data_IF_799928943278
#
_entry.id   IF_799928943278
#
_cell.length_a   1.000
_cell.length_b   1.000
_cell.length_c   1.000
_cell.angle_alpha   90.00
_cell.angle_beta   90.00
_cell.angle_gamma   90.00
#
_symmetry.space_group_name_H-M   'P 1'
#
loop_
_entity.id
_entity.type
_entity.pdbx_description
1 polymer ?
#
# COMPACT_ATOMS: atom_id res chain seq x y z
N UNK A 1 -0.79 20.06 -45.50
CA UNK A 1 -0.06 18.65 -44.92
C UNK A 1 0.39 19.45 -43.64
N UNK A 2 -0.30 19.18 -41.93
CA UNK A 2 0.21 19.41 -41.00
C UNK A 2 0.88 18.27 -40.47
N UNK A 3 2.10 18.22 -40.31
CA UNK A 3 2.99 17.00 -39.76
C UNK A 3 3.13 17.15 -38.06
N UNK A 4 2.60 16.43 -37.40
CA UNK A 4 2.29 16.42 -35.97
C UNK A 4 3.50 15.45 -35.71
N UNK A 5 4.62 16.68 -34.75
CA UNK A 5 5.88 16.25 -34.59
C UNK A 5 5.19 15.55 -33.15
N UNK A 6 5.78 14.49 -32.98
CA UNK A 6 5.68 13.65 -31.09
C UNK A 6 6.80 14.36 -30.98
N UNK A 7 6.57 13.77 -29.42
CA UNK A 7 7.11 14.18 -28.03
C UNK A 7 8.52 13.69 -28.40
N UNK A 8 8.36 12.26 -28.81
CA UNK A 8 10.20 11.32 -28.85
C UNK A 8 10.57 12.43 -29.94
N UNK A 9 9.91 12.26 -30.74
CA UNK A 9 11.66 13.12 -31.93
C UNK A 9 11.32 14.67 -31.81
N UNK A 10 10.78 15.53 -30.94
CA UNK A 10 10.98 17.04 -30.52
C UNK A 10 12.53 16.48 -29.79
N UNK A 11 12.70 15.57 -28.86
CA UNK A 11 13.33 15.19 -27.77
C UNK A 11 15.16 14.93 -28.51
N UNK A 12 14.50 13.91 -29.33
CA UNK A 12 15.61 13.38 -30.48
C UNK A 12 16.16 14.74 -31.02
N UNK A 13 15.39 15.49 -31.76
CA UNK A 13 16.07 16.98 -32.32
C UNK A 13 16.55 17.85 -31.18
N UNK A 14 15.88 17.95 -30.33
CA UNK A 14 17.24 18.79 -29.33
C UNK A 14 18.16 18.27 -28.57
N UNK A 15 18.49 16.83 -28.08
CA UNK A 15 19.74 16.11 -27.76
C UNK A 15 20.73 16.33 -28.94
N UNK A 16 20.73 16.47 -30.34
CA UNK A 16 21.57 16.47 -31.58
C UNK A 16 21.80 17.75 -31.14
N UNK A 17 21.61 19.09 -31.20
CA UNK A 17 21.44 20.40 -31.34
C UNK A 17 22.61 21.09 -29.83
N UNK A 18 22.71 20.38 -29.00
CA UNK A 18 23.77 20.61 -28.11
C UNK A 18 24.79 20.19 -27.92
N UNK A 19 25.36 19.56 -28.73
CA UNK A 19 26.79 19.03 -28.78
C UNK A 19 28.01 19.53 -30.19
N UNK A 20 27.53 20.27 -30.81
CA UNK A 20 27.72 20.89 -31.66
C UNK A 20 28.95 22.52 -31.18
N UNK A 21 30.05 22.42 -30.61
CA UNK A 21 30.40 23.92 -30.67
C UNK A 21 31.38 23.07 -29.97
N UNK A 22 32.48 22.27 -30.55
CA UNK A 22 34.33 22.55 -30.33
C UNK A 22 34.15 20.79 -31.52
N UNK A 23 35.31 21.95 -32.81
CA UNK A 23 36.10 21.31 -33.84
C UNK A 23 36.89 19.69 -33.34
N UNK A 24 36.31 19.01 -34.42
CA UNK A 24 36.55 17.81 -34.84
C UNK A 24 36.12 17.77 -36.32
N UNK A 25 37.46 17.55 -37.52
CA UNK A 25 37.21 17.62 -38.79
C UNK A 25 36.36 16.79 -39.33
N UNK A 26 35.52 17.28 -40.32
CA UNK A 26 34.50 16.86 -41.37
C UNK A 26 34.93 15.62 -42.10
N UNK A 27 35.79 14.68 -41.62
CA UNK A 27 36.04 12.74 -42.19
C UNK A 27 35.51 11.83 -41.71
N UNK A 28 34.15 11.75 -40.63
CA UNK A 28 33.70 10.47 -40.11
C UNK A 28 32.11 10.96 -40.01
N UNK A 29 31.45 10.78 -40.99
CA UNK A 29 29.81 11.16 -41.14
C UNK A 29 29.64 10.23 -42.58
N UNK A 30 29.96 8.79 -42.44
CA UNK A 30 28.90 7.94 -43.67
C UNK A 30 29.15 6.71 -42.57
N UNK A 31 28.66 6.12 -41.36
CA UNK A 31 28.51 4.64 -41.31
C UNK A 31 26.77 4.73 -40.88
N UNK A 32 25.98 4.35 -41.42
CA UNK A 32 24.34 4.40 -41.43
C UNK A 32 25.23 3.29 -40.30
N UNK A 33 24.41 3.64 -38.94
CA UNK A 33 24.20 2.53 -37.74
C UNK A 33 23.02 1.75 -38.14
N UNK A 34 23.29 0.60 -38.83
CA UNK A 34 22.21 -0.37 -39.38
C UNK A 34 21.80 -0.47 -38.07
N UNK A 35 20.40 0.00 -37.61
CA UNK A 35 19.87 -0.38 -36.63
C UNK A 35 19.65 -2.19 -36.26
N UNK A 36 19.71 -2.72 -35.51
CA UNK A 36 19.90 -4.46 -35.84
C UNK A 36 18.73 -4.80 -36.08
N UNK A 37 18.39 -5.03 -37.43
CA UNK A 37 16.73 -5.80 -37.63
C UNK A 37 15.89 -6.63 -37.36
N UNK A 38 17.04 -7.59 -35.98
CA UNK A 38 16.05 -8.32 -35.31
C UNK A 38 15.71 -7.60 -33.94
N UNK A 39 16.59 -6.36 -33.44
CA UNK A 39 15.83 -5.44 -32.24
C UNK A 39 14.34 -5.24 -32.37
N UNK A 40 14.40 -4.06 -33.91
CA UNK A 40 13.26 -3.79 -34.15
C UNK A 40 12.11 -4.69 -34.57
N UNK A 41 12.23 -5.39 -35.03
CA UNK A 41 11.35 -7.03 -35.55
C UNK A 41 10.49 -7.89 -34.09
N UNK A 42 11.60 -7.34 -32.94
CA UNK A 42 11.04 -8.17 -31.60
C UNK A 42 10.58 -6.68 -31.14
N UNK A 43 10.63 -5.84 -30.79
CA UNK A 43 10.12 -4.51 -30.69
C UNK A 43 8.53 -4.54 -30.87
N UNK A 44 8.73 -4.67 -32.74
CA UNK A 44 7.04 -4.67 -33.39
C UNK A 44 6.09 -6.39 -33.07
N UNK A 45 6.71 -7.12 -32.72
CA UNK A 45 5.93 -8.35 -31.89
C UNK A 45 6.07 -8.29 -30.42
N UNK A 46 6.25 -7.38 -30.05
CA UNK A 46 6.31 -7.19 -28.66
C UNK A 46 5.12 -6.32 -28.61
N UNK A 47 4.93 -5.24 -29.19
CA UNK A 47 3.72 -4.11 -29.53
C UNK A 47 3.02 -4.70 -30.36
N UNK A 48 2.90 -5.71 -31.18
CA UNK A 48 1.58 -5.93 -32.01
C UNK A 48 0.63 -7.00 -30.95
N UNK A 49 1.47 -7.54 -30.13
CA UNK A 49 0.65 -8.64 -29.04
C UNK A 49 0.15 -8.30 -27.38
N UNK A 50 0.30 -6.95 -27.59
CA UNK A 50 0.32 -6.37 -26.55
C UNK A 50 -1.24 -5.74 -26.29
N UNK A 51 -2.02 -6.30 -25.10
CA UNK A 51 -3.57 -5.93 -25.28
C UNK A 51 -3.60 -4.30 -24.83
N UNK A 52 -4.53 -3.52 -25.80
CA UNK A 52 -4.71 -2.46 -25.85
C UNK A 52 -5.56 -1.95 -24.67
N UNK A 53 -5.15 -0.82 -23.55
CA UNK A 53 -6.70 -0.39 -23.56
C UNK A 53 -6.66 1.25 -23.84
N UNK A 54 -7.78 2.05 -23.72
CA UNK A 54 -7.84 3.33 -24.34
C UNK A 54 -7.83 4.05 -22.99
N UNK A 55 -7.13 5.46 -23.03
CA UNK A 55 -6.41 6.10 -22.16
C UNK A 55 -7.71 6.35 -21.07
N UNK A 56 -7.54 6.27 -20.01
CA UNK A 56 -8.31 6.86 -18.78
C UNK A 56 -9.68 5.79 -18.63
N UNK A 57 -9.55 4.85 -19.44
CA UNK A 57 -10.01 3.30 -19.45
C UNK A 57 -10.24 2.68 -18.14
N UNK A 58 -11.22 1.85 -17.54
CA UNK A 58 -11.18 0.65 -16.81
C UNK A 58 -10.02 -0.70 -17.24
N UNK A 59 -9.43 0.01 -15.32
CA UNK A 59 -8.45 -1.54 -15.88
C UNK A 59 -9.00 -2.85 -15.94
N UNK A 60 -9.08 -3.82 -16.54
CA UNK A 60 -9.39 -5.43 -16.32
C UNK A 60 -8.43 -6.34 -16.82
N UNK A 61 -8.65 -7.54 -16.37
CA UNK A 61 -7.73 -8.88 -16.83
C UNK A 61 -6.16 -8.40 -16.58
N UNK A 62 -5.43 -8.53 -17.34
CA UNK A 62 -4.12 -8.69 -17.24
C UNK A 62 -3.83 -6.95 -16.72
N UNK A 63 -4.25 -5.78 -16.89
CA UNK A 63 -3.86 -4.26 -16.62
C UNK A 63 -4.10 -4.63 -15.23
N UNK A 64 -5.06 -5.07 -14.42
CA UNK A 64 -4.89 -4.98 -12.90
C UNK A 64 -4.01 -5.21 -12.27
N UNK A 65 -2.49 -6.29 -13.07
CA UNK A 65 -1.77 -7.10 -12.34
C UNK A 65 -0.32 -6.44 -11.50
N UNK A 66 -0.52 -4.50 -11.97
CA UNK A 66 0.90 -3.59 -11.94
C UNK A 66 0.04 -2.62 -11.34
N UNK A 67 -1.53 -2.26 -11.25
CA UNK A 67 -1.88 -0.99 -10.30
C UNK A 67 -1.62 -0.76 -8.89
N UNK A 68 -1.26 0.11 -8.56
CA UNK A 68 -0.72 0.39 -7.09
C UNK A 68 -1.38 1.94 -7.05
N UNK A 69 -2.82 2.30 -6.82
CA UNK A 69 -2.93 3.68 -6.45
C UNK A 69 -2.68 3.69 -4.76
N UNK A 70 -2.43 5.19 -4.52
CA UNK A 70 -1.88 5.20 -3.34
C UNK A 70 -2.86 6.42 -2.79
N UNK A 71 -3.02 5.63 -1.31
CA UNK A 71 -3.72 6.61 -0.54
C UNK A 71 -3.39 7.13 0.83
N UNK A 72 -3.67 8.61 0.83
CA UNK A 72 -3.56 9.23 2.15
C UNK A 72 -3.23 10.54 1.96
N UNK A 73 -2.69 11.17 2.90
CA UNK A 73 -2.78 12.44 2.60
C UNK A 73 -1.86 13.25 1.77
N UNK A 74 -1.68 14.20 1.51
CA UNK A 74 -0.22 14.83 0.65
C UNK A 74 0.89 15.22 2.09
N UNK A 75 2.07 14.43 1.47
CA UNK A 75 3.21 14.31 1.94
C UNK A 75 2.92 13.43 3.83
N UNK A 76 2.19 12.96 4.26
CA UNK A 76 1.33 12.61 5.23
C UNK A 76 2.02 10.99 5.40
N UNK A 77 2.19 10.69 4.01
CA UNK A 77 2.33 8.82 3.79
C UNK A 77 1.08 8.40 3.17
N UNK A 78 0.99 6.92 2.93
CA UNK A 78 0.39 6.73 1.89
C UNK A 78 -0.16 4.62 2.33
N UNK A 79 -0.52 4.19 1.79
CA UNK A 79 -0.47 2.94 1.18
C UNK A 79 -1.41 2.85 0.02
N UNK A 80 -1.11 1.54 -1.09
CA UNK A 80 -1.76 1.12 -2.47
C UNK A 80 -2.57 0.39 -2.31
N UNK A 81 -4.10 1.03 -2.88
CA UNK A 81 -5.10 0.12 -3.07
C UNK A 81 -4.79 -0.58 -4.33
N UNK A 82 -4.62 -2.13 -4.51
CA UNK A 82 -4.06 -2.74 -6.21
C UNK A 82 -5.19 -2.57 -7.15
N UNK A 83 -4.76 -3.25 -8.21
CA UNK A 83 -5.71 -3.41 -8.88
C UNK A 83 -6.82 -4.39 -8.42
N UNK A 84 -6.83 -5.34 -8.07
CA UNK A 84 -7.58 -6.70 -7.27
C UNK A 84 -8.19 -6.32 -5.98
N UNK A 85 -8.13 -5.24 -5.57
CA UNK A 85 -8.82 -4.78 -4.33
C UNK A 85 -7.72 -5.02 -2.94
N UNK A 86 -6.44 -5.71 -2.83
CA UNK A 86 -5.37 -5.70 -2.03
C UNK A 86 -4.84 -3.99 -1.98
N UNK A 87 -4.44 -4.55 -0.37
CA UNK A 87 -3.61 -3.22 0.14
C UNK A 87 -2.14 -3.69 0.25
N UNK A 88 -1.18 -3.16 -0.23
CA UNK A 88 0.44 -2.87 -0.44
C UNK A 88 0.93 -1.44 -0.53
N UNK A 89 2.49 -1.45 -0.15
CA UNK A 89 2.89 -0.07 -0.39
C UNK A 89 2.90 0.65 0.86
N UNK A 90 2.47 0.08 2.35
CA UNK A 90 2.80 0.64 3.20
C UNK A 90 3.98 1.53 3.51
N UNK A 91 3.93 2.78 3.04
CA UNK A 91 4.99 3.83 3.67
C UNK A 91 4.13 5.23 4.44
N UNK A 92 4.25 4.53 5.70
CA UNK A 92 3.63 5.79 6.21
C UNK A 92 4.91 6.19 7.87
N UNK A 93 5.85 5.80 7.54
CA UNK A 93 7.34 5.58 8.31
C UNK A 93 7.96 7.13 7.70
N UNK A 94 7.27 8.06 7.05
CA UNK A 94 8.05 8.99 6.15
C UNK A 94 8.90 8.56 5.02
N UNK A 95 9.29 7.40 4.49
CA UNK A 95 9.96 6.92 3.44
C UNK A 95 9.14 6.21 2.84
N UNK A 96 9.50 5.88 1.46
CA UNK A 96 8.67 5.11 0.71
C UNK A 96 8.91 3.34 1.10
N UNK A 97 8.02 2.33 1.23
CA UNK A 97 8.72 0.93 1.78
C UNK A 97 7.42 0.21 0.64
N UNK A 98 8.10 -0.13 -1.09
CA UNK A 98 7.45 -0.48 -1.84
C UNK A 98 7.28 -1.81 -1.80
N UNK A 99 6.81 -3.01 -2.70
CA UNK A 99 6.62 -4.36 -2.69
C UNK A 99 6.17 -4.98 -1.42
N UNK A 100 5.61 -3.95 -0.31
CA UNK A 100 5.06 -4.64 1.26
C UNK A 100 3.98 -4.71 0.83
N UNK A 101 3.38 -6.37 1.83
CA UNK A 101 1.66 -6.18 2.00
C UNK A 101 1.94 -6.33 3.78
N UNK A 102 1.29 -5.31 4.19
CA UNK A 102 0.62 -5.52 5.60
C UNK A 102 -0.04 -6.45 5.95
N UNK A 103 -0.53 -7.24 5.47
CA UNK A 103 -1.30 -8.67 5.60
C UNK A 103 -2.55 -7.73 6.24
N UNK A 104 -3.17 -6.61 6.00
CA UNK A 104 -4.76 -6.20 5.82
C UNK A 104 -5.71 -6.17 4.58
N UNK A 105 -6.79 -7.14 5.09
CA UNK A 105 -7.93 -7.24 4.24
C UNK A 105 -9.28 -7.59 4.76
N UNK A 106 -10.42 -7.42 3.86
CA UNK A 106 -11.14 -7.25 4.04
C UNK A 106 -12.15 -8.48 3.79
N UNK A 107 -13.20 -9.18 4.15
CA UNK A 107 -13.78 -10.31 4.29
C UNK A 107 -14.89 -10.09 4.25
N UNK A 108 -16.08 -11.03 3.44
CA UNK A 108 -17.43 -11.20 3.28
C UNK A 108 -18.12 -12.50 3.52
N UNK A 109 -18.84 -12.60 4.48
CA UNK A 109 -19.43 -13.97 4.58
C UNK A 109 -20.86 -14.26 5.11
N UNK A 110 -21.57 -14.88 3.19
CA UNK A 110 -23.51 -14.74 3.56
C UNK A 110 -23.34 -15.89 4.45
N UNK A 111 -24.35 -15.96 5.50
CA UNK A 111 -24.80 -17.53 6.13
C UNK A 111 -25.48 -18.22 5.49
N UNK A 112 -25.30 -19.49 5.49
CA UNK A 112 -26.28 -20.65 4.97
C UNK A 112 -25.49 -21.03 3.97
N UNK A 113 -25.18 -20.09 2.91
CA UNK A 113 -24.38 -19.88 1.59
C UNK A 113 -23.12 -21.26 1.10
N UNK A 114 -23.23 -22.20 0.41
CA UNK A 114 -22.25 -22.80 0.59
C UNK A 114 -21.13 -22.11 -0.45
N UNK A 115 -19.74 -22.03 -0.17
CA UNK A 115 -18.59 -20.90 -0.39
C UNK A 115 -18.68 -19.42 -0.14
N UNK A 116 -20.17 -19.37 1.51
CA UNK A 116 -20.21 -18.19 1.01
C UNK A 116 -19.78 -16.95 1.84
N UNK A 117 -18.05 -17.39 2.05
CA UNK A 117 -17.35 -16.25 2.91
C UNK A 117 -16.17 -16.40 1.49
N UNK A 118 -15.93 -15.22 1.14
CA UNK A 118 -14.99 -14.52 0.48
C UNK A 118 -13.85 -13.34 1.02
N UNK A 119 -12.64 -13.23 0.49
CA UNK A 119 -11.79 -11.88 0.56
C UNK A 119 -12.77 -10.70 -0.09
N UNK A 120 -12.72 -9.59 -0.16
CA UNK A 120 -13.58 -9.07 -0.56
C UNK A 120 -12.41 -7.68 -1.55
N UNK A 121 -11.34 -9.11 -2.31
CA UNK A 121 -10.27 -8.88 -3.40
C UNK A 121 -10.50 -9.81 -4.78
N UNK A 122 -10.16 -9.18 -5.73
CA UNK A 122 -10.24 -10.32 -7.17
C UNK A 122 -9.02 -11.06 -7.23
N UNK A 123 -9.15 -11.97 -8.06
CA UNK A 123 -7.85 -12.99 -8.35
C UNK A 123 -6.40 -12.50 -8.04
N UNK A 124 -6.03 -13.11 -7.00
CA UNK A 124 -4.47 -12.85 -6.83
C UNK A 124 -3.25 -12.96 -7.87
N UNK A 125 -2.79 -12.03 -8.59
CA UNK A 125 -2.40 -12.42 -9.93
C UNK A 125 -1.13 -13.32 -9.59
N UNK A 126 -0.77 -14.22 -10.36
CA UNK A 126 0.45 -15.21 -10.77
C UNK A 126 1.47 -14.66 -10.12
N UNK A 127 2.06 -13.97 -10.17
CA UNK A 127 3.26 -13.50 -9.58
C UNK A 127 3.58 -13.45 -8.18
N UNK A 128 2.36 -13.02 -7.43
CA UNK A 128 2.36 -12.98 -6.01
C UNK A 128 1.95 -14.90 -5.76
N UNK A 129 1.53 -15.14 -6.19
CA UNK A 129 1.03 -16.72 -5.63
C UNK A 129 2.27 -18.03 -5.78
N UNK A 130 2.86 -17.50 -6.86
CA UNK A 130 4.20 -18.25 -6.90
C UNK A 130 5.48 -18.24 -6.18
N UNK A 131 5.57 -16.92 -5.77
CA UNK A 131 6.07 -16.61 -4.55
C UNK A 131 7.99 -15.80 -6.40
N UNK A 132 8.87 -15.88 -5.36
CA UNK A 132 9.88 -15.56 -5.79
C UNK A 132 10.38 -17.19 -7.19
N UNK A 133 11.01 -16.72 -8.13
CA UNK A 133 11.49 -17.95 -9.14
C UNK A 133 11.84 -18.66 -8.83
N UNK A 134 12.41 -19.86 -8.80
CA UNK A 134 12.83 -21.05 -8.25
C UNK A 134 12.29 -22.01 -7.03
N UNK A 135 11.68 -21.02 -5.95
CA UNK A 135 11.53 -21.11 -4.47
C UNK A 135 10.06 -22.66 -4.26
N UNK A 136 9.55 -22.71 -5.21
CA UNK A 136 8.31 -23.62 -4.91
C UNK A 136 7.29 -23.72 -4.32
N UNK A 137 7.21 -23.16 -3.31
CA UNK A 137 6.54 -22.77 -1.82
C UNK A 137 5.52 -21.80 -1.81
N UNK A 138 5.47 -21.27 -3.06
CA UNK A 138 3.86 -19.67 -3.21
C UNK A 138 4.31 -18.75 -1.76
N UNK A 139 3.58 -17.93 -1.49
CA UNK A 139 3.72 -17.14 -0.16
C UNK A 139 2.86 -17.27 0.78
N UNK A 140 3.50 -18.21 1.88
CA UNK A 140 3.21 -18.91 3.35
C UNK A 140 2.69 -18.04 4.34
N UNK A 141 1.41 -18.04 4.90
CA UNK A 141 0.79 -16.97 5.46
C UNK A 141 0.06 -15.59 5.30
N UNK A 142 -0.52 -16.09 4.48
CA UNK A 142 -0.65 -15.00 3.14
C UNK A 142 -2.37 -15.23 3.16
N UNK A 143 -3.03 -14.85 2.37
CA UNK A 143 -4.79 -14.81 2.21
C UNK A 143 -4.51 -15.32 0.23
N UNK A 144 -3.74 -15.21 -0.06
CA UNK A 144 -3.51 -15.53 -1.64
C UNK A 144 -4.31 -17.08 -2.15
N UNK A 145 -4.07 -18.22 -1.11
CA UNK A 145 -4.63 -19.13 -1.10
C UNK A 145 -6.48 -19.45 -0.92
N UNK A 146 -6.82 -18.33 -0.32
CA UNK A 146 -8.31 -18.23 0.23
C UNK A 146 -9.06 -18.11 -0.85
N UNK A 147 -10.70 -17.94 -0.72
CA UNK A 147 -11.47 -17.67 -1.79
C UNK A 147 -11.44 -16.23 -1.99
N UNK A 148 -11.48 -15.58 -3.58
CA UNK A 148 -11.84 -14.50 -4.03
C UNK A 148 -12.90 -14.15 -4.75
N UNK A 149 -12.96 -13.01 -5.33
CA UNK A 149 -13.76 -12.84 -6.53
C UNK A 149 -13.52 -13.01 -7.61
N UNK A 150 -14.25 -13.69 -8.55
CA UNK A 150 -13.48 -14.22 -10.09
C UNK A 150 -13.10 -13.04 -11.13
N UNK A 151 -13.73 -12.17 -10.63
CA UNK A 151 -13.49 -10.85 -11.71
C UNK A 151 -13.52 -9.90 -10.70
N UNK A 152 -12.54 -8.32 -11.45
CA UNK A 152 -12.64 -7.44 -10.40
C UNK A 152 -12.37 -6.21 -11.68
N UNK A 153 -12.99 -5.11 -11.94
CA UNK A 153 -12.82 -4.08 -12.45
C UNK A 153 -12.16 -2.71 -12.07
N UNK A 154 -11.30 -2.24 -12.09
CA UNK A 154 -10.46 -0.84 -11.47
C UNK A 154 -10.51 0.01 -11.64
N UNK A 155 -11.05 1.65 -11.59
CA UNK A 155 -11.20 2.50 -12.10
C UNK A 155 -10.75 3.76 -10.91
N UNK A 156 -9.44 4.15 -11.76
CA UNK A 156 -8.78 5.60 -10.93
C UNK A 156 -9.39 7.25 -11.50
N UNK A 157 -10.06 7.30 -10.54
CA UNK A 157 -10.30 9.15 -10.94
C UNK A 157 -9.77 9.52 -9.05
N UNK A 158 -8.72 10.19 -9.01
CA UNK A 158 -7.79 10.68 -7.96
C UNK A 158 -8.72 11.99 -7.69
N UNK A 159 -9.51 12.26 -6.48
CA UNK A 159 -8.58 11.66 -5.57
C UNK A 159 -9.56 10.02 -5.15
N UNK A 160 -10.11 9.16 -5.87
CA UNK A 160 -10.99 7.89 -5.81
C UNK A 160 -10.31 7.38 -6.48
N UNK A 161 -10.32 6.21 -5.92
CA UNK A 161 -10.29 4.37 -6.99
C UNK A 161 -11.32 3.68 -6.53
N UNK A 162 -12.56 3.00 -7.65
CA UNK A 162 -12.98 2.61 -7.34
C UNK A 162 -13.05 0.80 -8.02
N UNK A 163 -13.38 0.12 -6.96
CA UNK A 163 -12.97 -1.82 -7.55
C UNK A 163 -14.37 -2.07 -7.42
N UNK A 164 -14.88 -2.96 -8.99
CA UNK A 164 -15.92 -3.29 -8.75
C UNK A 164 -15.39 -5.04 -8.81
N UNK A 165 -15.91 -5.78 -8.02
CA UNK A 165 -15.86 -7.29 -7.71
C UNK A 165 -17.23 -7.88 -8.02
N UNK A 166 -17.09 -8.78 -9.00
CA UNK A 166 -18.64 -9.44 -9.06
C UNK A 166 -18.25 -11.10 -8.94
N UNK A 167 -19.10 -12.26 -8.98
CA UNK A 167 -18.67 -13.84 -8.87
C UNK A 167 -20.13 -14.21 -9.41
N UNK A 168 -19.92 -14.99 -10.59
CA UNK A 168 -21.31 -15.86 -10.98
C UNK A 168 -21.38 -17.01 -9.71
N UNK A 169 -22.66 -16.74 -9.79
CA UNK A 169 -23.74 -17.36 -8.77
C UNK A 169 -23.60 -17.01 -7.13
N UNK A 170 -23.06 -16.28 -6.93
CA UNK A 170 -22.40 -15.60 -5.64
C UNK A 170 -23.88 -14.56 -5.41
N UNK A 171 -24.72 -14.74 -4.27
CA UNK A 171 -25.71 -13.33 -3.91
C UNK A 171 -25.66 -12.04 -3.62
N UNK A 172 -24.10 -11.81 -4.03
CA UNK A 172 -23.59 -10.44 -3.69
C UNK A 172 -22.79 -9.72 -4.86
N UNK A 173 -23.21 -8.60 -5.34
CA UNK A 173 -22.08 -7.73 -5.79
C UNK A 173 -21.04 -7.06 -5.05
N UNK A 174 -20.04 -6.72 -4.96
CA UNK A 174 -19.37 -6.24 -4.14
C UNK A 174 -18.81 -4.86 -4.58
N UNK A 175 -18.15 -3.79 -4.01
CA UNK A 175 -17.79 -2.22 -4.49
C UNK A 175 -16.23 -2.16 -3.26
N UNK A 176 -15.65 -1.57 -4.26
CA UNK A 176 -14.51 -0.97 -2.61
C UNK A 176 -14.25 0.38 -3.63
N UNK A 177 -14.32 1.59 -2.67
CA UNK A 177 -14.19 2.59 -2.98
C UNK A 177 -12.61 3.17 -2.06
N UNK A 178 -11.27 3.57 -2.66
CA UNK A 178 -10.94 3.88 -1.89
C UNK A 178 -10.92 5.94 -2.08
N UNK A 179 -10.23 6.42 -1.25
CA UNK A 179 -9.96 7.82 -1.49
C UNK A 179 -9.49 8.43 -0.29
N UNK A 180 -8.61 9.42 -0.17
CA UNK A 180 -7.32 10.12 0.26
C UNK A 180 -8.08 11.20 0.56
N UNK A 181 -7.98 12.03 1.41
CA UNK A 181 -8.49 13.57 1.91
C UNK A 181 -7.72 14.10 0.54
N UNK A 182 -8.43 14.81 0.25
CA UNK A 182 -7.86 15.70 -0.91
C UNK A 182 -9.27 17.64 -0.94
N UNK A 183 -8.75 18.28 -0.44
CA UNK A 183 -9.25 19.27 -0.84
C UNK A 183 -8.81 20.42 -1.55
N UNK A 184 -8.99 20.59 -2.44
CA UNK A 184 -8.29 21.76 -3.30
C UNK A 184 -8.22 22.97 -2.99
N UNK A 185 -6.89 23.56 -2.59
CA UNK A 185 -6.55 25.14 -2.53
C UNK A 185 -6.56 24.83 -0.76
N UNK A 186 -6.80 23.89 -0.20
CA UNK A 186 -6.16 23.27 1.09
C UNK A 186 -5.11 22.31 1.62
N UNK A 187 -4.18 22.83 1.98
CA UNK A 187 -3.23 22.15 1.87
C UNK A 187 -3.22 21.30 3.35
N UNK A 188 -3.57 21.74 4.60
CA UNK A 188 -3.67 21.29 5.59
C UNK A 188 -4.78 20.26 6.10
N UNK A 189 -6.08 20.06 5.07
CA UNK A 189 -7.02 19.15 5.25
C UNK A 189 -6.50 18.17 4.21
N UNK A 190 -5.68 18.62 3.30
CA UNK A 190 -5.19 17.62 1.99
C UNK A 190 -3.95 16.75 2.58
N UNK A 191 -3.51 17.00 3.74
CA UNK A 191 -2.34 16.38 4.39
C UNK A 191 -2.65 15.88 5.69
N UNK A 192 -3.56 15.10 5.65
CA UNK A 192 -4.09 14.35 6.83
C UNK A 192 -3.77 13.06 7.13
N UNK A 193 -2.95 12.36 7.95
CA UNK A 193 -2.90 10.82 8.09
C UNK A 193 -3.38 10.00 7.89
N UNK A 194 -4.52 9.96 6.64
CA UNK A 194 -5.24 8.92 7.01
C UNK A 194 -5.97 8.77 5.56
N UNK A 195 -6.31 8.11 5.30
CA UNK A 195 -7.16 6.87 4.20
C UNK A 195 -8.39 6.05 4.21
N UNK A 196 -9.38 5.85 3.47
CA UNK A 196 -10.34 5.49 3.98
C UNK A 196 -10.47 4.65 2.69
N UNK A 197 -11.31 3.32 2.75
CA UNK A 197 -12.40 2.48 2.30
C UNK A 197 -13.66 1.76 2.83
N UNK A 198 -14.32 2.52 1.58
CA UNK A 198 -15.96 2.04 1.96
C UNK A 198 -15.91 0.96 0.76
N UNK A 199 -16.62 -0.25 1.45
CA UNK A 199 -17.05 -1.06 1.04
C UNK A 199 -18.77 -1.67 1.01
N UNK A 200 -18.94 -1.72 -0.41
CA UNK A 200 -20.18 -1.53 -0.95
C UNK A 200 -20.79 -2.95 -0.93
N UNK A 201 -21.74 -3.83 -0.65
CA UNK A 201 -22.36 -5.00 -0.81
C UNK A 201 -23.87 -4.78 -1.35
N UNK A 202 -24.06 -5.05 -2.45
CA UNK A 202 -25.40 -5.26 -2.80
C UNK A 202 -26.05 -6.60 -3.23
N UNK A 203 -27.34 -7.10 -2.78
CA UNK A 203 -27.95 -8.78 -2.80
C UNK A 203 -28.14 -8.29 -4.14
N UNK A 204 -27.52 -9.13 -4.75
CA UNK A 204 -28.41 -9.25 -6.64
C UNK A 204 -29.26 -10.98 -6.39
N UNK A 205 -29.29 -11.45 -5.35
CA UNK A 205 -30.64 -12.32 -4.85
C UNK A 205 -32.14 -12.10 -5.15
N UNK A 206 -32.69 -13.06 -4.72
CA UNK A 206 -34.03 -13.07 -4.77
C UNK A 206 -34.72 -13.25 -3.31
N UNK A 207 -33.94 -13.16 -2.47
CA UNK A 207 -33.94 -13.52 -0.80
C UNK A 207 -33.37 -12.97 0.46
N UNK A 208 -33.42 -12.47 1.13
CA UNK A 208 -32.52 -11.82 2.14
C UNK A 208 -31.66 -12.30 2.27
N UNK A 209 -30.48 -12.40 2.76
CA UNK A 209 -29.35 -12.26 3.21
C UNK A 209 -28.73 -12.28 4.76
N UNK A 210 -28.39 -12.94 5.52
CA UNK A 210 -27.64 -12.38 6.30
C UNK A 210 -26.08 -12.36 6.49
N UNK A 211 -25.27 -11.44 6.44
CA UNK A 211 -24.19 -11.20 5.94
C UNK A 211 -22.92 -11.26 7.48
N UNK A 212 -21.90 -11.32 7.52
CA UNK A 212 -21.15 -10.81 7.83
C UNK A 212 -19.44 -9.78 7.52
N UNK A 213 -19.55 -8.08 7.28
CA UNK A 213 -18.10 -7.97 6.75
C UNK A 213 -17.78 -8.03 7.68
N UNK A 214 -16.17 -8.44 7.37
CA UNK A 214 -14.84 -8.30 8.64
C UNK A 214 -13.42 -7.61 7.65
N UNK A 215 -13.24 -6.52 8.84
CA UNK A 215 -11.64 -6.16 8.02
C UNK A 215 -10.38 -6.83 9.04
N UNK A 216 -9.69 -7.16 8.47
CA UNK A 216 -8.37 -7.82 9.44
C UNK A 216 -7.22 -6.89 9.15
N UNK A 217 -6.79 -7.38 10.08
CA UNK A 217 -5.16 -6.73 10.27
C UNK A 217 -3.81 -7.52 11.05
N UNK A 218 -2.87 -8.10 10.54
CA UNK A 218 -1.71 -8.24 11.01
C UNK A 218 -1.28 -6.90 11.53
N UNK A 219 -0.62 -7.38 12.65
CA UNK A 219 0.19 -6.53 13.55
C UNK A 219 1.75 -5.65 12.88
N UNK A 220 1.86 -4.89 11.75
CA UNK A 220 2.75 -5.06 10.76
C UNK A 220 3.44 -3.66 11.49
N UNK A 221 3.57 -2.95 12.57
CA UNK A 221 3.92 -1.65 13.39
C UNK A 221 5.17 -2.05 13.59
N UNK A 222 4.88 -3.56 14.13
CA UNK A 222 6.81 -3.42 14.38
C UNK A 222 7.62 -3.92 13.45
N UNK A 223 8.69 -3.00 13.40
CA UNK A 223 10.28 -2.42 12.62
C UNK A 223 10.88 -4.22 12.20
N UNK A 224 11.19 -3.72 11.20
CA UNK A 224 12.28 -4.98 10.36
C UNK A 224 13.32 -5.48 11.03
N UNK A 225 14.08 -4.06 11.58
CA UNK A 225 15.06 -4.27 12.68
C UNK A 225 14.45 -3.94 13.60
N UNK A 226 15.30 -5.10 14.32
CA UNK A 226 15.13 -4.80 16.11
C UNK A 226 16.79 -5.24 16.57
N UNK A 227 16.89 -4.60 17.32
CA UNK A 227 17.54 -4.71 18.49
C UNK A 227 18.12 -6.23 19.05
N UNK A 228 19.27 -7.05 19.04
CA UNK A 228 19.77 -8.39 19.49
C UNK A 228 19.06 -8.78 20.80
N UNK A 229 19.21 -7.57 21.66
CA UNK A 229 18.30 -7.50 23.04
C UNK A 229 17.41 -7.33 23.08
N UNK A 230 16.14 -7.96 22.98
CA UNK A 230 14.69 -8.09 22.84
C UNK A 230 14.59 -6.97 23.67
N UNK A 231 15.09 -6.53 25.53
CA UNK A 231 14.80 -5.83 26.08
C UNK A 231 14.60 -4.20 25.68
N UNK A 232 15.59 -3.85 24.87
CA UNK A 232 16.14 -2.84 24.18
C UNK A 232 14.94 -2.39 23.20
N UNK A 233 14.23 -3.24 22.69
CA UNK A 233 13.45 -2.73 21.64
C UNK A 233 11.86 -2.53 22.41
N UNK A 234 11.18 -1.23 21.80
CA UNK A 234 9.90 -0.87 22.15
C UNK A 234 8.60 -1.73 22.30
N UNK A 235 7.72 -1.65 22.87
CA UNK A 235 6.59 -2.78 23.20
C UNK A 235 5.20 -2.86 21.75
N UNK A 236 5.32 -4.07 21.39
CA UNK A 236 4.10 -3.81 19.94
C UNK A 236 3.32 -4.19 20.91
N UNK A 237 2.40 -4.02 20.60
CA UNK A 237 1.04 -3.86 21.37
C UNK A 237 -0.35 -3.63 20.07
N UNK A 238 -1.75 -4.53 20.98
CA UNK A 238 -2.76 -3.71 19.66
C UNK A 238 -3.74 -3.39 20.86
N UNK A 239 -4.46 -2.10 20.64
CA UNK A 239 -4.84 -1.14 21.68
C UNK A 239 -7.03 -0.98 21.14
N UNK A 240 -7.54 -0.99 22.24
CA UNK A 240 -8.80 -0.67 21.56
C UNK A 240 -8.95 0.46 20.63
N UNK A 241 -9.99 1.10 19.99
CA UNK A 241 -10.54 2.67 19.70
C UNK A 241 -11.91 1.92 19.49
N UNK A 242 -12.54 3.02 19.16
CA UNK A 242 -14.14 3.18 19.18
C UNK A 242 -14.15 2.43 18.37
N UNK A 243 -15.54 1.41 17.89
CA UNK A 243 -15.20 0.79 16.75
C UNK A 243 -14.37 -0.52 16.06
N UNK A 244 -13.33 -0.06 16.57
CA UNK A 244 -11.80 -0.33 16.02
C UNK A 244 -10.76 -1.09 16.75
N UNK A 245 -9.73 -1.00 16.04
CA UNK A 245 -8.17 -1.10 17.01
C UNK A 245 -7.10 -0.68 16.75
N UNK A 246 -5.98 -0.23 17.26
CA UNK A 246 -4.63 0.21 17.18
C UNK A 246 -3.30 -0.29 17.00
N UNK A 247 -3.11 -0.82 15.84
CA UNK A 247 -1.90 -1.50 15.74
C UNK A 247 -0.53 0.06 16.38
N UNK A 248 -0.10 -0.89 17.40
CA UNK A 248 0.81 0.04 18.34
C UNK A 248 2.08 -0.73 18.38
N UNK A 249 3.46 0.41 18.16
CA UNK A 249 4.63 0.28 18.33
C UNK A 249 5.13 1.09 18.96
N UNK A 250 5.87 1.42 20.46
CA UNK A 250 6.07 2.00 21.26
C UNK A 250 7.86 2.21 20.72
N UNK A 251 8.39 3.08 20.71
CA UNK A 251 9.86 3.79 20.31
C UNK A 251 10.78 3.09 21.20
N UNK A 252 11.99 2.95 21.58
CA UNK A 252 12.97 3.01 22.24
C UNK A 252 14.34 4.11 22.76
N UNK A 253 14.90 3.87 23.67
CA UNK A 253 15.90 4.94 23.69
C UNK A 253 16.73 4.81 22.77
N UNK A 254 17.26 3.75 21.82
CA UNK A 254 18.22 3.67 20.73
C UNK A 254 17.72 3.69 19.22
N UNK A 255 16.07 3.86 19.22
CA UNK A 255 15.60 3.94 18.43
C UNK A 255 13.80 4.40 18.56
N UNK A 256 13.81 5.88 18.69
CA UNK A 256 12.34 6.86 18.80
C UNK A 256 11.94 6.75 17.63
N UNK A 257 12.28 6.88 16.79
CA UNK A 257 11.06 6.63 15.29
C UNK A 257 10.92 5.45 15.33
N UNK A 258 11.20 4.52 15.69
CA UNK A 258 9.95 3.38 15.38
C UNK A 258 8.50 3.27 16.32
N UNK A 259 8.42 4.29 17.30
CA UNK A 259 7.53 4.55 17.66
C UNK A 259 6.21 4.97 16.50
N UNK A 260 5.01 4.24 16.65
CA UNK A 260 4.17 4.78 15.42
C UNK A 260 2.45 3.76 16.05
N UNK A 261 1.37 4.28 15.80
CA UNK A 261 0.07 3.93 15.53
C UNK A 261 -0.40 4.06 14.59
N UNK A 262 -1.09 3.05 14.28
CA UNK A 262 -1.99 2.59 12.77
C UNK A 262 -3.46 2.21 13.70
N UNK A 263 -4.25 3.17 13.17
CA UNK A 263 -5.89 2.91 13.45
C UNK A 263 -6.81 2.34 12.52
N UNK A 264 -7.44 1.61 13.00
CA UNK A 264 -8.67 0.54 12.03
C UNK A 264 -9.81 0.50 12.84
N UNK A 265 -10.78 1.44 11.99
CA UNK A 265 -12.11 1.70 12.68
C UNK A 265 -12.88 1.19 11.77
N UNK A 266 -14.71 2.11 11.99
CA UNK A 266 -15.23 2.08 11.05
C UNK A 266 -16.97 2.63 11.89
N UNK A 267 -17.60 3.45 11.30
CA UNK A 267 -18.62 4.55 11.09
C UNK A 267 -20.44 3.51 11.54
N UNK A 268 -20.04 2.16 11.75
CA UNK A 268 -21.11 1.32 12.02
C UNK A 268 -20.56 0.53 13.74
N UNK A 269 -22.30 1.37 13.96
CA UNK A 269 -22.25 1.10 15.88
C UNK A 269 -22.32 -0.54 16.09
N UNK A 270 -23.06 -0.97 15.26
CA UNK A 270 -22.83 -2.66 15.31
C UNK A 270 -21.43 -3.59 15.48
N UNK A 271 -20.66 -2.81 15.25
CA UNK A 271 -19.00 -3.26 15.41
C UNK A 271 -18.73 -4.05 16.09
N UNK A 272 -18.25 -5.39 16.09
CA UNK A 272 -17.68 -6.64 17.15
C UNK A 272 -16.15 -6.38 17.30
N UNK A 273 -15.33 -6.85 17.74
CA UNK A 273 -13.90 -6.25 17.95
C UNK A 273 -13.21 -7.52 18.49
N UNK A 274 -12.45 -8.23 17.65
CA UNK A 274 -11.29 -8.85 18.15
C UNK A 274 -9.63 -8.22 18.40
N UNK A 275 -9.63 -7.66 19.35
CA UNK A 275 -8.23 -7.40 19.87
C UNK A 275 -7.45 -8.34 19.53
N UNK A 276 -7.47 -9.73 19.39
CA UNK A 276 -6.27 -10.40 19.96
C UNK A 276 -6.58 -11.71 19.34
N UNK A 277 -5.70 -12.00 17.77
CA UNK A 277 -5.98 -12.94 16.78
C UNK A 277 -5.11 -14.55 17.71
N UNK A 278 -5.52 -15.88 17.53
CA UNK A 278 -5.34 -16.95 18.16
C UNK A 278 -3.29 -16.71 18.57
N UNK A 279 -3.03 -17.12 19.57
CA UNK A 279 -1.51 -17.38 20.00
C UNK A 279 -0.97 -18.51 20.14
N UNK A 280 -1.40 -19.37 19.40
CA UNK A 280 -0.95 -21.24 20.49
C UNK A 280 -0.26 -20.83 19.37
N UNK A 281 0.79 -22.23 19.38
CA UNK A 281 1.79 -22.67 18.63
C UNK A 281 1.44 -23.73 17.29
N UNK A 282 0.08 -24.56 17.53
CA UNK A 282 -0.35 -25.32 16.71
C UNK A 282 -0.54 -24.98 15.10
N UNK A 283 -1.46 -23.92 15.23
CA UNK A 283 -2.00 -23.32 14.44
C UNK A 283 -1.43 -21.53 14.13
N UNK A 284 -1.91 -21.59 12.61
CA UNK A 284 -1.31 -20.20 12.38
C UNK A 284 -2.67 -19.05 12.45
N UNK A 285 -2.49 -17.56 13.04
CA UNK A 285 -3.67 -16.97 13.56
C UNK A 285 -4.23 -16.56 12.01
N UNK A 286 -3.78 -17.00 11.09
CA UNK A 286 -4.57 -16.50 9.80
C UNK A 286 -5.47 -17.43 9.39
N UNK A 287 -5.06 -18.97 9.76
CA UNK A 287 -6.18 -19.61 9.76
C UNK A 287 -7.13 -19.85 10.41
N UNK A 288 -6.97 -19.34 12.10
CA UNK A 288 -8.09 -19.48 13.06
C UNK A 288 -9.04 -18.18 12.34
N UNK A 289 -8.35 -17.48 12.30
CA UNK A 289 -9.76 -16.10 11.79
C UNK A 289 -10.10 -16.11 10.90
N UNK A 290 -9.66 -17.10 9.36
CA UNK A 290 -10.38 -17.65 8.47
C UNK A 290 -11.46 -18.66 8.93
N UNK A 291 -11.64 -19.41 9.61
CA UNK A 291 -12.27 -20.21 10.11
C UNK A 291 -13.74 -19.69 10.75
N UNK A 292 -13.13 -18.42 11.72
CA UNK A 292 -14.34 -17.74 11.88
C UNK A 292 -15.39 -16.38 10.74
N UNK A 293 -14.05 -16.11 9.91
CA UNK A 293 -15.16 -15.79 8.66
C UNK A 293 -15.88 -16.63 7.71
N UNK A 294 -15.18 -17.70 7.97
CA UNK A 294 -16.03 -18.81 7.10
C UNK A 294 -17.16 -19.46 7.37
N UNK A 295 -17.72 -19.34 9.26
CA UNK A 295 -18.83 -19.44 9.70
C UNK A 295 -19.64 -18.32 9.92
N UNK A 296 -19.13 -17.63 9.50
CA UNK A 296 -20.13 -15.84 9.15
C UNK A 296 -19.91 -15.77 11.12
N UNK A 297 -19.28 -15.85 11.49
CA UNK A 297 -18.89 -15.45 13.05
C UNK A 297 -18.64 -14.45 13.58
N UNK A 298 -19.10 -13.74 14.20
CA UNK A 298 -18.34 -12.52 15.20
C UNK A 298 -17.50 -12.48 16.42
N UNK A 299 -16.34 -12.36 16.39
CA UNK A 299 -15.79 -12.81 17.60
C UNK A 299 -15.36 -11.13 18.65
N UNK A 300 -15.39 -11.38 19.90
CA UNK A 300 -15.15 -10.54 20.77
C UNK A 300 -13.71 -10.89 21.54
N UNK A 301 -13.11 -10.20 21.41
CA UNK A 301 -11.95 -10.83 22.63
C UNK A 301 -10.98 -9.38 22.97
N UNK A 302 -10.63 -9.24 24.37
CA UNK A 302 -10.30 -8.31 24.92
C UNK A 302 -8.53 -7.79 24.34
N UNK A 303 -8.21 -6.68 24.04
CA UNK A 303 -7.01 -6.24 23.72
C UNK A 303 -5.58 -6.94 25.51
N UNK A 304 -4.75 -7.62 25.30
CA UNK A 304 -4.07 -8.05 25.33
C UNK A 304 -2.43 -7.31 25.98
N UNK A 305 -1.73 -6.75 26.62
CA UNK A 305 -0.76 -6.45 27.25
C UNK A 305 0.28 -6.52 26.02
N UNK A 306 0.37 -7.38 25.39
CA UNK A 306 1.75 -7.34 24.32
C UNK A 306 1.14 -8.91 23.64
N UNK A 307 2.21 -8.76 22.33
CA UNK A 307 2.15 -10.07 21.49
C UNK A 307 1.07 -10.48 20.83
N UNK A 308 -0.05 -9.53 20.73
CA UNK A 308 -0.94 -9.33 19.61
C UNK A 308 -0.66 -9.66 18.03
N UNK A 309 -0.92 -11.01 17.43
CA UNK A 309 -0.23 -11.41 16.31
C UNK A 309 -1.17 -10.24 14.74
N UNK A 310 -2.60 -10.09 14.91
CA UNK A 310 -3.62 -9.18 14.54
C UNK A 310 -4.87 -9.22 15.57
N UNK A 311 -5.50 -7.97 14.73
CA UNK A 311 -6.56 -7.99 15.31
C UNK A 311 -7.65 -7.95 13.79
N UNK A 312 -9.26 -7.85 14.33
CA UNK A 312 -10.50 -8.13 13.12
C UNK A 312 -11.09 -7.12 13.80
N UNK A 313 -11.92 -6.66 13.04
CA UNK A 313 -13.59 -5.70 13.13
C UNK A 313 -14.45 -6.83 11.91
N UNK A 314 -15.91 -6.92 12.98
CA UNK A 314 -16.91 -7.44 11.99
C UNK A 314 -17.88 -6.57 12.40
N UNK A 315 -18.85 -6.74 11.19
CA UNK A 315 -19.92 -5.72 11.19
C UNK A 315 -21.00 -6.91 10.75
N UNK A 316 -21.55 -7.56 11.45
CA UNK A 316 -22.74 -7.98 11.27
C UNK A 316 -24.03 -7.01 10.38
N UNK A 317 -25.02 -7.72 9.39
CA UNK A 317 -26.09 -6.70 8.54
C UNK A 317 -26.60 -7.77 8.12
N UNK A 318 -28.05 -7.49 7.26
CA UNK A 318 -29.16 -8.15 6.45
C UNK A 318 -29.14 -7.13 5.22
N UNK A 319 -29.37 -7.99 4.43
CA UNK A 319 -29.60 -7.41 3.11
C UNK A 319 -31.04 -8.26 2.39
N UNK A 320 -32.04 -7.27 2.18
CA UNK A 320 -32.97 -7.83 1.55
C UNK A 320 -32.92 -7.97 -0.16
N UNK A 321 -33.86 -8.30 -0.69
CA UNK A 321 -33.56 -8.49 -2.11
C UNK A 321 -33.02 -7.17 -2.96
N UNK A 322 -32.17 -6.44 -3.88
CA UNK A 322 -31.76 -5.87 -4.15
C UNK A 322 -31.21 -4.28 -3.28
N UNK A 323 -30.94 -4.92 -2.10
CA UNK A 323 -30.62 -3.63 -1.13
C UNK A 323 -29.16 -3.67 -0.80
N UNK A 324 -28.96 -2.48 -0.85
CA UNK A 324 -27.38 -1.76 -0.37
C UNK A 324 -26.81 -1.79 1.03
N UNK A 325 -25.77 -2.10 1.29
CA UNK A 325 -24.92 -1.67 2.22
C UNK A 325 -23.63 -1.16 2.05
N UNK A 326 -23.41 0.14 2.58
CA UNK A 326 -21.64 0.85 2.57
C UNK A 326 -21.51 0.88 3.97
N UNK A 327 -20.35 0.24 3.83
CA UNK A 327 -19.18 0.28 5.31
C UNK A 327 -18.14 0.80 4.93
N UNK A 328 -17.86 2.04 5.84
CA UNK A 328 -16.74 2.57 5.79
C UNK A 328 -15.50 2.04 6.76
N UNK A 329 -14.19 1.78 6.17
CA UNK A 329 -13.38 1.38 6.90
C UNK A 329 -12.18 2.24 6.75
N UNK A 330 -12.21 3.22 8.58
CA UNK A 330 -11.12 4.26 7.94
C UNK A 330 -9.51 3.67 8.87
N UNK A 331 -8.82 4.74 8.07
CA UNK A 331 -7.41 3.85 8.62
C UNK A 331 -6.61 5.41 8.39
N UNK A 332 -6.50 5.72 9.97
CA UNK A 332 -5.03 6.81 10.45
C UNK A 332 -4.41 6.45 11.01
N UNK A 333 -2.87 6.88 10.79
CA UNK A 333 -1.88 6.51 11.40
C UNK A 333 -1.16 8.14 11.85
N UNK A 334 -0.14 7.89 12.99
CA UNK A 334 0.48 8.86 13.77
C UNK A 334 2.20 8.03 14.11
N UNK A 335 2.50 8.77 13.42
CA UNK A 335 4.15 8.14 13.01
C UNK A 335 5.18 9.72 13.30
N UNK A 336 5.15 10.09 15.00
CA UNK A 336 5.74 11.44 15.38
C UNK A 336 6.57 11.57 14.96
N UNK A 337 7.67 11.26 14.68
CA UNK A 337 9.33 10.82 14.64
C UNK A 337 9.80 10.37 12.98
N UNK A 338 10.64 11.35 12.61
CA UNK A 338 11.33 10.36 11.08
C UNK A 338 13.13 10.34 11.87
N UNK A 339 13.55 8.97 11.39
CA UNK A 339 15.08 8.72 10.66
C UNK A 339 15.47 9.54 9.94
N UNK A 340 14.54 9.93 8.34
CA UNK A 340 14.85 10.50 7.67
C UNK A 340 15.97 11.98 7.56
N UNK A 341 17.00 11.75 6.67
CA UNK A 341 17.70 12.78 6.47
C UNK A 341 18.64 13.35 5.05
N UNK A 342 18.02 14.69 4.96
CA UNK A 342 18.85 15.73 3.47
C UNK A 342 19.92 15.01 3.21
N UNK A 343 20.35 14.67 2.25
CA UNK A 343 22.17 14.46 2.16
C UNK A 343 22.69 12.80 2.35
N UNK A 344 23.74 12.60 2.34
CA UNK A 344 24.64 10.99 2.75
C UNK A 344 24.70 11.60 4.57
N UNK A 345 25.15 10.57 5.30
CA UNK A 345 26.21 10.60 6.29
C UNK A 345 26.96 11.45 5.98
N UNK A 346 27.69 12.72 7.10
CA UNK A 346 28.92 12.96 6.84
C UNK A 346 29.64 12.10 7.59
N UNK A 347 30.52 11.31 6.05
CA UNK A 347 31.55 10.62 7.12
C UNK A 347 31.99 11.48 7.63
N UNK A 348 32.56 10.83 8.96
CA UNK A 348 33.67 11.73 10.12
C UNK A 348 34.89 11.38 9.56
N UNK A 349 35.38 12.80 9.04
CA UNK A 349 36.81 13.10 8.67
C UNK A 349 37.49 12.15 8.12
N UNK A 350 37.71 11.13 6.98
CA UNK A 350 38.80 10.74 6.50
C UNK A 350 39.50 12.02 6.56
N UNK A 351 40.97 12.04 7.42
CA UNK A 351 41.70 12.77 7.23
C UNK A 351 42.20 12.35 5.84
N UNK A 352 42.12 13.08 5.02
CA UNK A 352 42.79 12.79 3.47
C UNK A 352 44.29 12.91 3.60
N UNK A 353 45.05 12.24 3.66
CA UNK A 353 46.90 12.25 3.56
C UNK A 353 46.66 12.90 2.35
N UNK A 354 47.40 13.85 1.65
CA UNK A 354 47.31 14.63 0.88
C UNK A 354 48.47 13.81 -0.34
N UNK A 355 47.97 12.24 -0.64
CA UNK A 355 49.02 11.91 -1.55
C UNK A 355 48.57 11.14 -2.88
N UNK A 356 46.98 11.27 -2.99
CA UNK A 356 45.87 10.74 -3.97
C UNK A 356 45.47 11.67 -4.44
N UNK A 357 45.66 11.90 -5.69
CA UNK A 357 44.81 13.28 -6.83
C UNK A 357 43.18 12.93 -7.14
N UNK A 358 42.57 11.83 -6.73
CA UNK A 358 40.69 11.62 -6.77
C UNK A 358 40.02 12.35 -5.51
N UNK A 359 40.10 13.54 -5.23
CA UNK A 359 39.69 14.50 -4.27
C UNK A 359 38.56 15.55 -4.92
N UNK A 360 38.70 15.80 -6.24
CA UNK A 360 38.24 16.80 -6.95
C UNK A 360 37.17 16.77 -7.80
N UNK A 361 36.11 15.98 -7.54
CA UNK A 361 34.88 16.33 -8.66
C UNK A 361 33.51 16.03 -7.88
N UNK A 362 33.17 15.96 -6.61
CA UNK A 362 32.77 15.99 -5.81
C UNK A 362 31.95 16.81 -4.70
N UNK A 363 33.17 17.99 -4.73
CA UNK A 363 32.69 19.23 -3.42
C UNK A 363 32.05 20.56 -4.32
N UNK A 364 31.18 20.63 -5.29
CA UNK A 364 30.83 21.57 -5.78
C UNK A 364 29.00 21.39 -5.90
N UNK A 365 28.60 20.39 -5.70
CA UNK A 365 27.07 20.13 -5.52
C UNK A 365 26.90 19.97 -4.47
N UNK A 366 26.11 21.20 -3.52
CA UNK A 366 25.71 20.93 -2.67
C UNK A 366 26.31 21.44 -1.43
N UNK A 367 26.34 22.95 -0.91
CA UNK A 367 26.23 23.43 0.22
C UNK A 367 25.17 23.34 0.99
N UNK A 368 24.82 21.51 1.77
CA UNK A 368 23.75 21.26 2.53
C UNK A 368 24.21 21.95 4.32
N UNK A 369 22.98 23.28 4.08
CA UNK A 369 23.37 23.84 5.41
C UNK A 369 22.94 22.24 6.43
N UNK A 370 23.90 22.18 6.86
CA UNK A 370 23.93 21.12 7.71
C UNK A 370 23.02 21.75 8.86
N UNK A 371 22.31 21.76 9.14
CA UNK A 371 21.18 22.00 10.34
C UNK A 371 21.95 21.55 11.37
N UNK A 372 22.60 22.31 12.29
CA UNK A 372 23.54 22.27 13.59
C UNK A 372 22.61 21.39 14.81
N UNK A 373 21.04 22.04 14.45
CA UNK A 373 20.36 21.25 15.65
C UNK A 373 20.03 19.65 15.09
N UNK A 374 19.91 19.34 13.76
CA UNK A 374 20.11 18.06 13.55
C UNK A 374 20.14 16.45 15.06
N UNK A 375 19.28 16.43 15.42
CA UNK A 375 19.90 15.07 16.20
C UNK A 375 18.50 14.00 15.78
N UNK A 376 19.43 13.48 15.30
CA UNK A 376 18.54 11.66 14.74
C UNK A 376 17.58 11.44 15.68
N UNK A 377 16.13 11.53 15.03
CA UNK A 377 14.79 10.99 15.19
C UNK A 377 14.45 12.21 16.10
N UNK A 378 14.65 13.28 15.72
CA UNK A 378 13.82 14.72 15.98
C UNK A 378 13.21 15.23 15.04
N UNK A 379 12.99 14.60 13.89
CA UNK A 379 12.02 15.49 12.71
C UNK A 379 10.81 15.47 12.87
N UNK A 380 9.63 15.98 13.02
CA UNK A 380 8.59 15.59 13.41
C UNK A 380 8.13 15.97 12.21
N UNK A 381 7.24 15.07 11.60
CA UNK A 381 6.19 15.46 10.80
C UNK A 381 4.77 16.22 10.72
N UNK A 382 4.87 17.48 9.81
CA UNK A 382 3.83 18.37 10.01
C UNK A 382 2.44 17.86 10.73
N UNK A 383 1.67 16.81 10.81
CA UNK A 383 0.66 16.23 11.38
C UNK A 383 1.12 16.10 13.07
N UNK A 384 1.97 15.97 13.04
CA UNK A 384 2.46 15.64 14.53
C UNK A 384 2.67 16.66 15.74
N UNK A 385 2.73 17.98 14.89
CA UNK A 385 2.58 19.57 15.35
C UNK A 385 1.08 19.85 15.63
N UNK A 386 0.36 19.22 15.19
CA UNK A 386 -1.48 19.09 14.93
C UNK A 386 -2.48 18.72 15.87
N UNK A 387 -1.34 16.94 15.98
CA UNK A 387 -2.33 16.40 16.64
C UNK A 387 -1.26 15.90 17.82
N UNK A 388 -1.93 14.79 18.87
CA UNK A 388 -0.87 14.74 20.06
C UNK A 388 -0.68 12.69 19.93
N UNK A 389 -1.96 11.97 19.35
CA UNK A 389 -1.79 10.79 19.02
C UNK A 389 -2.58 10.45 18.18
N UNK A 390 -2.59 9.04 17.74
CA UNK A 390 -3.72 8.84 16.81
C UNK A 390 -5.14 8.77 17.14
N UNK A 391 -5.23 8.46 18.21
CA UNK A 391 -6.96 9.04 18.67
C UNK A 391 -7.59 10.17 18.11
N UNK A 392 -6.93 11.00 18.43
CA UNK A 392 -7.27 13.06 17.97
C UNK A 392 -7.09 13.01 16.58
N UNK A 393 -6.27 12.35 15.98
CA UNK A 393 -6.26 12.56 14.30
C UNK A 393 -7.53 11.43 13.86
N UNK A 394 -7.69 10.47 14.34
CA UNK A 394 -9.37 9.71 13.72
C UNK A 394 -10.35 10.53 14.02
#
# INVERSE_FOLDING_TARGET
MKTTSNRRSFLKKIGVSGVTASVLPAAIISEEVNANPLADSRNNAFEKNRAKRDYNATYKDEFLNRVAFPIGGLGAGMFCLEGTGAISHMSIRSKPDVFNEPGLFGAISVKGVKNGAKIVEGIVPDWKRFGQPNTGNGAGGSIFGLPHFESAEFLARFPFATISLEEKDYPLQAEIKGWSPFIPTDADNSSLPSGALEYKFKNTGNQSVDCVFSFHGKNFMRPKEQDPDASKNGKNSIRPITNGFILSQAGSETRPHDQGDFAIYTDSADTVVDHCWFRGGWFDPLTMAWESIRKAETKKVDAVESGAPGASLYVPFNLKAGEEKVIKVMMTWYVPLSDIRHGGEAKEDEKCDGSSGCCATSAQMGTSIADENYTAGKYKPWYSNKFKDVTEAS
#
